data_IF_738376350477
#
_entry.id   IF_738376350477
#
_cell.length_a   1.000
_cell.length_b   1.000
_cell.length_c   1.000
_cell.angle_alpha   90.00
_cell.angle_beta   90.00
_cell.angle_gamma   90.00
#
_symmetry.space_group_name_H-M   'P 1'
#
loop_
_entity.id
_entity.type
_entity.pdbx_description
1 polymer ?
#
# COMPACT_ATOMS: atom_id res chain seq x y z
N UNK A 1 -32.41 -2.83 -5.82
CA UNK A 1 -31.98 -1.79 -6.63
C UNK A 1 -31.56 -2.75 -8.04
N UNK A 2 -32.54 -2.09 -9.22
CA UNK A 2 -31.50 -2.89 -10.42
C UNK A 2 -31.14 -1.71 -10.65
N UNK A 3 -29.72 -1.53 -10.86
CA UNK A 3 -28.88 -0.57 -11.71
C UNK A 3 -29.19 -1.25 -12.95
N UNK A 4 -28.90 -0.80 -14.32
CA UNK A 4 -28.72 -0.68 -15.34
C UNK A 4 -27.73 -2.16 -15.63
N UNK A 5 -27.54 -2.87 -17.22
CA UNK A 5 -26.73 -3.73 -17.17
C UNK A 5 -25.48 -4.01 -17.28
N UNK A 6 -24.92 -1.92 -17.47
CA UNK A 6 -23.49 -1.53 -17.66
C UNK A 6 -22.92 -1.38 -16.20
N UNK A 7 -24.12 -1.09 -15.09
CA UNK A 7 -23.52 -0.33 -14.15
C UNK A 7 -23.15 -1.98 -13.07
N UNK A 8 -24.33 -2.69 -13.10
CA UNK A 8 -23.80 -4.12 -12.95
C UNK A 8 -22.04 -5.26 -12.99
N UNK A 9 -22.17 -4.74 -14.49
CA UNK A 9 -21.06 -5.18 -15.12
C UNK A 9 -19.99 -4.39 -14.10
N UNK A 10 -20.03 -3.30 -14.39
CA UNK A 10 -18.70 -1.95 -13.82
C UNK A 10 -18.48 -2.54 -12.30
N UNK A 11 -20.04 -2.91 -11.35
CA UNK A 11 -19.82 -3.45 -10.18
C UNK A 11 -19.16 -4.88 -9.88
N UNK A 12 -19.53 -5.51 -11.01
CA UNK A 12 -18.46 -6.53 -10.28
C UNK A 12 -17.04 -6.86 -10.84
N UNK A 13 -16.86 -7.65 -9.79
CA UNK A 13 -14.99 -8.43 -9.54
C UNK A 13 -14.49 -9.17 -9.11
N UNK A 14 -13.41 -9.90 -9.25
CA UNK A 14 -13.08 -11.19 -8.26
C UNK A 14 -13.51 -10.86 -6.72
N UNK A 15 -13.57 -9.80 -6.27
CA UNK A 15 -13.98 -9.32 -5.05
C UNK A 15 -15.42 -9.54 -4.38
N UNK A 16 -16.61 -9.83 -5.25
CA UNK A 16 -17.69 -10.09 -5.17
C UNK A 16 -18.24 -11.60 -4.96
N UNK A 17 -19.43 -10.82 -4.29
CA UNK A 17 -20.05 -12.76 -3.71
C UNK A 17 -20.39 -12.82 -5.05
N UNK A 18 -21.03 -14.55 -4.86
CA UNK A 18 -21.23 -15.32 -5.34
C UNK A 18 -23.03 -15.04 -5.68
N UNK A 19 -23.26 -14.61 -4.07
CA UNK A 19 -24.47 -13.61 -4.75
C UNK A 19 -24.87 -12.88 -5.79
N UNK A 20 -23.95 -11.93 -5.93
CA UNK A 20 -23.94 -10.70 -6.60
C UNK A 20 -23.69 -11.28 -8.39
N UNK A 21 -22.84 -11.79 -8.18
CA UNK A 21 -22.13 -12.98 -9.53
C UNK A 21 -23.46 -13.29 -10.04
N UNK A 22 -24.36 -14.50 -9.38
CA UNK A 22 -25.01 -14.87 -9.63
C UNK A 22 -26.45 -13.95 -10.12
N UNK A 23 -26.44 -13.01 -9.60
CA UNK A 23 -27.93 -11.77 -10.16
C UNK A 23 -27.25 -11.42 -11.44
N UNK A 24 -25.70 -10.96 -11.66
CA UNK A 24 -25.59 -10.23 -12.58
C UNK A 24 -25.90 -11.68 -14.18
N UNK A 25 -25.79 -12.48 -13.83
CA UNK A 25 -25.94 -13.47 -14.47
C UNK A 25 -27.40 -13.91 -14.91
N UNK A 26 -28.03 -13.95 -14.15
CA UNK A 26 -29.43 -13.45 -14.36
C UNK A 26 -30.09 -12.43 -14.92
N UNK A 27 -29.66 -11.51 -14.56
CA UNK A 27 -30.02 -9.90 -15.11
C UNK A 27 -29.49 -9.74 -16.82
N UNK A 28 -28.34 -10.49 -16.63
CA UNK A 28 -27.95 -10.75 -18.52
C UNK A 28 -28.28 -11.36 -18.99
N UNK A 29 -29.06 -12.56 -18.31
CA UNK A 29 -29.52 -13.88 -19.21
C UNK A 29 -28.50 -14.65 -19.56
N UNK A 30 -27.02 -14.64 -18.78
CA UNK A 30 -26.14 -15.32 -19.10
C UNK A 30 -26.05 -17.06 -18.98
N UNK A 31 -25.65 -17.99 -19.38
CA UNK A 31 -25.54 -19.54 -18.65
C UNK A 31 -24.25 -19.58 -18.18
N UNK A 32 -23.64 -18.97 -18.39
CA UNK A 32 -22.01 -19.01 -18.31
C UNK A 32 -21.15 -18.13 -17.64
N UNK A 33 -20.11 -18.14 -16.85
CA UNK A 33 -19.19 -17.05 -16.36
C UNK A 33 -17.81 -17.42 -16.78
N UNK A 34 -17.02 -16.76 -17.03
CA UNK A 34 -15.37 -16.92 -16.77
C UNK A 34 -14.46 -15.93 -16.03
N UNK A 35 -13.73 -16.66 -15.58
CA UNK A 35 -12.78 -16.06 -14.41
C UNK A 35 -11.18 -16.25 -14.91
N UNK A 36 -10.72 -15.28 -15.02
CA UNK A 36 -9.06 -15.82 -15.19
C UNK A 36 -8.39 -15.70 -14.14
N UNK A 37 -8.11 -17.14 -12.92
CA UNK A 37 -7.27 -16.99 -11.88
C UNK A 37 -6.00 -16.61 -12.38
N UNK A 38 -5.61 -15.49 -10.95
CA UNK A 38 -4.08 -14.95 -11.05
C UNK A 38 -2.96 -16.06 -11.46
N UNK A 39 -2.58 -15.89 -12.57
CA UNK A 39 -0.87 -16.77 -12.76
C UNK A 39 -1.24 -18.08 -13.54
N UNK A 40 -2.22 -18.36 -13.59
CA UNK A 40 -3.21 -19.17 -14.26
C UNK A 40 -2.78 -18.85 -15.61
N UNK A 41 -2.57 -20.23 -16.93
CA UNK A 41 -2.65 -20.71 -18.03
C UNK A 41 -3.82 -20.70 -18.81
N UNK A 42 -5.03 -21.32 -17.90
CA UNK A 42 -6.46 -21.46 -18.59
C UNK A 42 -7.30 -20.77 -17.62
N UNK A 43 -8.24 -20.39 -18.09
CA UNK A 43 -9.38 -19.60 -18.15
C UNK A 43 -10.35 -20.57 -16.75
N UNK A 44 -10.87 -20.12 -16.36
CA UNK A 44 -11.77 -20.81 -15.05
C UNK A 44 -13.30 -20.96 -15.51
N UNK A 45 -13.93 -22.03 -16.02
CA UNK A 45 -15.29 -21.77 -16.75
C UNK A 45 -16.40 -22.38 -15.91
N UNK A 46 -17.06 -21.77 -15.57
CA UNK A 46 -18.33 -22.44 -14.67
C UNK A 46 -19.58 -21.82 -15.02
N UNK A 47 -21.03 -22.56 -15.12
CA UNK A 47 -22.43 -22.44 -15.04
C UNK A 47 -23.18 -21.99 -14.05
N UNK A 48 -23.82 -21.24 -14.39
CA UNK A 48 -24.82 -20.75 -13.19
C UNK A 48 -25.64 -21.71 -12.77
N UNK A 49 -26.29 -22.50 -12.99
CA UNK A 49 -26.69 -23.91 -12.20
C UNK A 49 -25.91 -24.60 -11.10
N UNK A 50 -24.37 -24.46 -11.50
CA UNK A 50 -23.56 -24.79 -10.14
C UNK A 50 -22.96 -24.04 -9.37
N UNK A 51 -23.32 -22.46 -9.70
CA UNK A 51 -23.47 -21.18 -8.77
C UNK A 51 -24.33 -21.18 -7.75
N UNK A 52 -26.02 -21.51 -8.20
CA UNK A 52 -27.22 -21.72 -7.86
C UNK A 52 -26.87 -23.33 -6.84
N UNK A 53 -26.43 -24.04 -7.16
CA UNK A 53 -26.05 -25.21 -6.22
C UNK A 53 -24.85 -24.98 -5.02
N UNK A 54 -23.72 -24.12 -5.22
CA UNK A 54 -23.23 -23.73 -4.23
C UNK A 54 -23.81 -22.86 -3.33
N UNK A 55 -24.63 -21.75 -3.59
CA UNK A 55 -25.41 -20.80 -2.85
C UNK A 55 -26.30 -21.66 -1.82
N UNK A 56 -26.92 -22.55 -2.82
CA UNK A 56 -28.26 -23.69 -2.09
C UNK A 56 -27.32 -24.42 -1.03
N UNK A 57 -25.98 -24.41 -0.76
CA UNK A 57 -25.41 -25.01 0.11
C UNK A 57 -24.78 -23.80 1.07
N UNK A 58 -25.07 -22.71 0.92
CA UNK A 58 -24.84 -21.73 2.04
C UNK A 58 -23.60 -20.86 2.33
N UNK A 59 -23.18 -21.30 0.40
CA UNK A 59 -21.47 -20.69 0.34
C UNK A 59 -22.18 -19.01 -0.48
N UNK A 60 -22.97 -18.09 0.05
CA UNK A 60 -23.56 -16.76 -0.87
C UNK A 60 -22.65 -15.84 -0.84
N UNK A 61 -21.98 -15.75 0.53
CA UNK A 61 -20.88 -14.71 0.81
C UNK A 61 -19.03 -14.90 0.36
N UNK A 62 -18.89 -16.29 -0.04
CA UNK A 62 -17.70 -16.54 -1.08
C UNK A 62 -17.65 -15.84 -1.83
N UNK A 63 -16.12 -15.29 -2.21
CA UNK A 63 -15.82 -14.48 -3.37
C UNK A 63 -15.82 -15.27 -4.20
N UNK A 64 -15.82 -14.09 -5.71
CA UNK A 64 -15.76 -14.83 -7.07
C UNK A 64 -14.16 -15.84 -7.27
N UNK A 65 -13.14 -14.56 -6.72
CA UNK A 65 -12.20 -15.58 -7.30
C UNK A 65 -11.53 -16.64 -6.32
N UNK A 66 -12.90 -17.13 -5.68
CA UNK A 66 -12.38 -18.23 -4.46
C UNK A 66 -12.83 -19.62 -5.26
N UNK A 67 -14.03 -19.27 -6.71
CA UNK A 67 -14.44 -20.26 -7.65
C UNK A 67 -13.36 -21.54 -7.81
N UNK A 68 -12.29 -21.11 -8.30
CA UNK A 68 -11.02 -21.83 -8.57
C UNK A 68 -10.50 -23.03 -6.96
N UNK A 69 -10.53 -22.71 -6.12
CA UNK A 69 -10.62 -23.18 -4.91
C UNK A 69 -11.51 -24.47 -4.32
N UNK A 70 -12.65 -23.12 -4.58
CA UNK A 70 -14.20 -24.46 -4.53
C UNK A 70 -15.05 -25.62 -5.34
N UNK A 71 -13.57 -25.36 -6.78
CA UNK A 71 -14.15 -26.50 -7.65
C UNK A 71 -12.38 -27.38 -7.05
N UNK A 72 -11.46 -27.28 -6.69
CA UNK A 72 -10.73 -28.31 -6.05
C UNK A 72 -10.86 -28.79 -4.93
N UNK A 73 -11.75 -28.47 -4.01
CA UNK A 73 -12.53 -29.01 -3.37
C UNK A 73 -13.58 -29.83 -3.54
N UNK A 74 -14.09 -30.06 -4.94
CA UNK A 74 -14.73 -31.01 -5.57
C UNK A 74 -16.35 -30.55 -5.60
N UNK A 75 -16.59 -29.32 -5.03
CA UNK A 75 -18.49 -28.79 -4.62
C UNK A 75 -18.58 -27.78 -5.97
N UNK A 76 -17.54 -27.60 -6.95
CA UNK A 76 -18.28 -27.84 -8.26
C UNK A 76 -17.04 -28.56 -9.45
N UNK A 77 -17.98 -28.49 -10.87
CA UNK A 77 -16.90 -29.31 -11.37
C UNK A 77 -16.41 -28.16 -12.26
N UNK A 78 -15.82 -28.67 -12.84
CA UNK A 78 -15.07 -27.74 -13.98
C UNK A 78 -15.69 -27.84 -15.08
N UNK A 79 -16.34 -26.81 -15.88
CA UNK A 79 -16.80 -26.76 -16.90
C UNK A 79 -14.85 -26.88 -18.06
N UNK A 80 -15.30 -28.41 -19.31
CA UNK A 80 -14.53 -28.35 -20.14
C UNK A 80 -14.89 -27.18 -21.09
N UNK A 81 -13.84 -26.37 -21.93
CA UNK A 81 -14.08 -25.49 -22.83
C UNK A 81 -14.73 -26.35 -24.32
N UNK A 82 -14.28 -27.72 -24.34
CA UNK A 82 -15.36 -28.64 -25.75
C UNK A 82 -16.42 -28.96 -25.03
N UNK A 83 -16.85 -28.41 -23.85
CA UNK A 83 -18.04 -29.25 -23.72
C UNK A 83 -19.41 -27.55 -23.53
N UNK A 84 -18.31 -26.59 -23.99
CA UNK A 84 -19.08 -25.20 -24.69
C UNK A 84 -18.89 -24.59 -25.84
N UNK A 85 -18.15 -25.52 -26.84
CA UNK A 85 -17.49 -24.95 -28.27
C UNK A 85 -19.11 -24.95 -29.13
N UNK A 86 -20.60 -24.69 -28.48
CA UNK A 86 -21.75 -24.06 -29.23
C UNK A 86 -21.15 -22.38 -30.26
N UNK A 87 -20.99 -22.73 -31.28
CA UNK A 87 -20.94 -21.05 -31.42
C UNK A 87 -22.23 -20.24 -31.18
N UNK A 88 -21.56 -19.24 -30.69
CA UNK A 88 -23.05 -18.14 -30.64
C UNK A 88 -23.12 -17.83 -29.31
N UNK A 89 -22.78 -19.16 -27.88
CA UNK A 89 -22.75 -18.88 -26.71
C UNK A 89 -22.42 -17.96 -26.10
N UNK A 90 -22.61 -16.59 -25.16
CA UNK A 90 -22.19 -15.31 -24.60
C UNK A 90 -22.13 -16.07 -23.16
N UNK A 91 -21.00 -15.22 -22.64
CA UNK A 91 -20.15 -15.67 -21.64
C UNK A 91 -20.14 -13.84 -20.80
N UNK A 92 -20.23 -14.16 -19.04
CA UNK A 92 -19.63 -13.06 -18.71
C UNK A 92 -18.42 -13.31 -18.45
N UNK A 93 -17.67 -12.58 -18.83
CA UNK A 93 -15.78 -12.66 -18.38
C UNK A 93 -15.97 -11.80 -17.37
N UNK A 94 -15.38 -12.22 -15.70
CA UNK A 94 -15.12 -11.23 -14.54
C UNK A 94 -13.69 -11.18 -14.89
N UNK A 95 -13.67 -9.95 -14.91
CA UNK A 95 -12.12 -8.95 -14.68
C UNK A 95 -12.01 -8.50 -13.73
N UNK A 96 -11.14 -8.06 -13.08
CA UNK A 96 -10.67 -7.28 -11.83
C UNK A 96 -11.26 -6.20 -11.29
N UNK A 97 -11.65 -5.21 -12.45
CA UNK A 97 -12.50 -4.05 -12.57
C UNK A 97 -14.17 -3.68 -13.23
N UNK A 98 -14.21 -5.05 -13.49
CA UNK A 98 -15.46 -4.94 -13.88
C UNK A 98 -15.77 -6.51 -14.74
N UNK A 99 -16.95 -6.89 -15.31
CA UNK A 99 -17.50 -7.94 -16.59
C UNK A 99 -17.49 -7.09 -17.62
N UNK A 100 -17.17 -8.34 -18.71
CA UNK A 100 -17.24 -8.08 -20.20
C UNK A 100 -18.23 -8.96 -20.54
N UNK A 101 -19.21 -8.94 -21.40
CA UNK A 101 -19.89 -10.13 -21.83
C UNK A 101 -19.32 -10.33 -23.17
N UNK A 102 -18.62 -11.56 -23.40
CA UNK A 102 -18.52 -11.80 -24.74
C UNK A 102 -18.28 -13.26 -25.28
N UNK A 103 -18.40 -13.65 -26.76
CA UNK A 103 -18.45 -14.99 -26.86
C UNK A 103 -17.67 -15.92 -26.09
N UNK A 104 -18.20 -17.47 -25.73
CA UNK A 104 -17.34 -18.01 -24.67
C UNK A 104 -15.83 -18.48 -25.02
N UNK A 105 -16.09 -18.59 -26.23
CA UNK A 105 -14.66 -18.93 -27.47
C UNK A 105 -13.73 -18.07 -26.99
N UNK A 106 -14.28 -16.71 -27.33
CA UNK A 106 -13.32 -15.25 -26.76
C UNK A 106 -12.84 -15.06 -25.33
N UNK A 107 -14.01 -15.48 -24.91
CA UNK A 107 -13.16 -15.43 -23.40
C UNK A 107 -12.37 -16.48 -22.68
N UNK A 108 -12.95 -17.48 -22.96
CA UNK A 108 -11.34 -18.84 -22.52
C UNK A 108 -10.42 -19.17 -23.41
N UNK A 109 -10.62 -18.20 -24.49
CA UNK A 109 -9.15 -17.90 -25.67
C UNK A 109 -7.90 -17.62 -24.90
N UNK A 110 -6.89 -17.69 -24.58
CA UNK A 110 -5.52 -17.29 -24.87
C UNK A 110 -5.51 -16.05 -24.93
N UNK A 111 -5.63 -14.64 -24.46
CA UNK A 111 -5.84 -13.45 -24.86
C UNK A 111 -4.20 -13.16 -25.52
N UNK A 112 -4.11 -12.37 -26.26
CA UNK A 112 -3.17 -11.35 -26.57
C UNK A 112 -3.55 -10.45 -25.90
N UNK A 113 -2.89 -9.65 -25.59
CA UNK A 113 -2.71 -8.02 -24.40
C UNK A 113 -3.23 -7.37 -26.10
N UNK A 114 -4.44 -6.79 -26.16
CA UNK A 114 -4.83 -5.54 -27.43
C UNK A 114 -3.51 -4.22 -26.81
N UNK A 115 -2.47 -3.85 -26.91
CA UNK A 115 -1.48 -2.39 -26.62
C UNK A 115 -2.29 -1.59 -27.35
N UNK A 116 -2.34 -0.21 -26.68
CA UNK A 116 -2.88 0.56 -26.99
C UNK A 116 -1.04 1.41 -27.88
N UNK A 117 -1.52 2.17 -29.38
CA UNK A 117 -0.99 2.49 -30.22
C UNK A 117 -0.05 3.16 -29.75
N UNK A 118 0.29 3.65 -28.15
CA UNK A 118 1.12 4.66 -27.44
C UNK A 118 1.73 3.70 -26.64
N UNK A 119 1.85 2.06 -26.58
CA UNK A 119 2.31 1.14 -25.56
C UNK A 119 3.74 1.91 -25.37
N UNK A 120 4.39 1.50 -26.89
CA UNK A 120 5.89 1.80 -27.01
C UNK A 120 6.05 2.96 -26.62
N UNK A 121 5.82 3.75 -26.16
CA UNK A 121 6.07 5.33 -25.97
C UNK A 121 7.33 5.16 -24.97
N UNK A 122 8.24 6.14 -24.71
CA UNK A 122 9.50 6.20 -24.39
C UNK A 122 9.14 6.26 -22.46
N UNK A 123 8.06 5.60 -22.38
CA UNK A 123 7.34 5.94 -20.71
C UNK A 123 7.20 4.72 -20.10
N UNK A 124 7.92 4.03 -18.81
CA UNK A 124 8.03 2.84 -18.28
C UNK A 124 5.90 2.55 -18.03
N UNK A 125 5.56 1.69 -18.89
CA UNK A 125 4.00 1.21 -18.48
C UNK A 125 4.35 -0.44 -18.15
N UNK A 126 3.29 -0.60 -17.34
CA UNK A 126 2.43 -1.85 -16.95
C UNK A 126 1.06 -1.91 -17.43
N UNK A 127 0.82 -2.87 -17.66
CA UNK A 127 -0.93 -3.48 -17.87
C UNK A 127 -0.93 -4.64 -16.88
N UNK A 128 -2.17 -4.91 -16.68
CA UNK A 128 -2.99 -5.76 -15.85
C UNK A 128 -3.62 -6.47 -16.84
N UNK A 129 -3.16 -7.77 -17.51
CA UNK A 129 -3.92 -8.29 -18.58
C UNK A 129 -4.05 -9.98 -17.71
N UNK A 130 -5.46 -10.00 -17.88
CA UNK A 130 -6.06 -11.16 -17.52
C UNK A 130 -5.73 -11.97 -16.48
N UNK A 131 -4.90 -11.06 -14.84
CA UNK A 131 -4.22 -11.54 -13.92
C UNK A 131 -2.83 -11.60 -14.20
N UNK A 132 -2.51 -11.33 -15.11
CA UNK A 132 -0.89 -11.22 -15.54
C UNK A 132 -0.10 -9.64 -15.78
N UNK A 133 0.79 -9.61 -15.04
CA UNK A 133 1.82 -8.03 -15.69
C UNK A 133 2.03 -7.96 -17.03
N UNK A 134 2.09 -7.17 -17.58
CA UNK A 134 2.38 -7.24 -18.87
C UNK A 134 3.37 -5.85 -18.72
N UNK A 135 4.45 -5.59 -19.19
CA UNK A 135 5.29 -4.26 -19.11
C UNK A 135 6.13 -4.25 -20.12
N UNK A 136 6.25 -2.64 -21.30
CA UNK A 136 6.78 -2.49 -22.29
C UNK A 136 8.13 -2.42 -22.11
N UNK A 137 8.90 -2.01 -22.97
CA UNK A 137 10.12 -2.62 -23.21
C UNK A 137 11.06 -1.66 -22.57
N UNK A 138 10.23 -0.33 -22.35
CA UNK A 138 10.96 1.11 -21.37
C UNK A 138 11.06 0.64 -19.89
N UNK A 139 9.99 0.05 -19.45
CA UNK A 139 10.04 -0.41 -17.90
C UNK A 139 10.87 -1.73 -18.10
N UNK A 140 10.87 -2.63 -18.95
CA UNK A 140 11.53 -3.69 -18.61
C UNK A 140 12.93 -3.52 -18.65
N UNK A 141 13.48 -2.08 -19.43
CA UNK A 141 15.08 -1.49 -19.85
C UNK A 141 15.13 -0.80 -18.42
N UNK A 142 14.52 -0.25 -17.76
CA UNK A 142 14.43 0.87 -16.71
C UNK A 142 14.64 0.10 -15.15
N UNK A 143 13.92 -0.98 -15.40
CA UNK A 143 13.28 -1.52 -13.64
C UNK A 143 13.62 -3.14 -13.75
N UNK A 144 14.09 -3.69 -15.58
CA UNK A 144 14.17 -4.93 -15.62
C UNK A 144 12.71 -5.86 -15.48
N UNK A 145 12.91 -7.31 -16.24
CA UNK A 145 12.01 -7.89 -15.92
C UNK A 145 11.15 -8.59 -15.10
N UNK A 146 11.45 -8.09 -13.59
CA UNK A 146 10.69 -9.19 -12.69
C UNK A 146 9.63 -8.34 -12.41
N UNK A 147 9.19 -7.14 -12.65
CA UNK A 147 8.01 -6.40 -12.52
C UNK A 147 7.03 -7.66 -13.81
N UNK A 148 7.04 -7.70 -14.64
CA UNK A 148 6.39 -9.20 -14.89
C UNK A 148 5.82 -10.32 -14.38
N UNK A 149 6.72 -10.59 -13.44
CA UNK A 149 6.10 -11.53 -12.19
C UNK A 149 5.79 -11.22 -11.52
N UNK A 150 5.20 -10.05 -10.81
CA UNK A 150 4.44 -9.45 -10.10
C UNK A 150 2.93 -9.91 -9.99
N UNK A 151 2.70 -10.45 -8.82
CA UNK A 151 1.12 -11.45 -8.21
C UNK A 151 0.50 -10.33 -8.85
N UNK A 152 -0.48 -10.31 -9.55
CA UNK A 152 -1.47 -9.38 -9.77
C UNK A 152 -2.68 -9.52 -8.47
N UNK A 153 -3.04 -10.75 -8.69
CA UNK A 153 -3.96 -10.74 -6.85
C UNK A 153 -3.51 -10.31 -5.87
N UNK A 154 -2.29 -9.79 -5.77
CA UNK A 154 -1.98 -9.00 -4.57
C UNK A 154 -1.59 -7.62 -4.23
N UNK A 155 -1.70 -7.27 -5.96
CA UNK A 155 -1.87 -5.44 -5.83
C UNK A 155 -2.84 -4.81 -5.30
N UNK A 156 -2.62 -3.77 -4.43
CA UNK A 156 -4.14 -3.37 -4.38
C UNK A 156 -5.12 -2.83 -5.69
N UNK A 157 -6.59 -2.69 -5.09
CA UNK A 157 -7.29 -2.57 -6.28
C UNK A 157 -7.55 -0.85 -5.80
N UNK A 158 -6.65 -0.26 -5.86
CA UNK A 158 -6.27 1.24 -6.17
C UNK A 158 -5.75 2.03 -7.29
N UNK A 159 -5.84 3.04 -7.19
CA UNK A 159 -5.59 3.94 -8.91
C UNK A 159 -4.49 4.10 -8.26
N UNK A 160 -3.74 4.11 -7.69
CA UNK A 160 -2.11 4.39 -7.18
C UNK A 160 -2.29 3.56 -5.93
N UNK A 161 -0.27 3.21 -6.15
CA UNK A 161 0.25 1.69 -5.41
C UNK A 161 1.33 1.99 -5.60
N UNK A 162 2.00 1.86 -4.30
CA UNK A 162 3.77 1.23 -4.20
C UNK A 162 3.90 0.13 -4.03
N UNK A 163 4.72 -0.50 -5.05
CA UNK A 163 4.90 -2.00 -4.71
C UNK A 163 6.27 -2.04 -4.45
N UNK A 164 7.35 -2.56 -3.25
CA UNK A 164 8.57 -2.76 -3.08
C UNK A 164 9.00 -4.17 -4.16
N UNK A 165 9.95 -3.86 -5.43
CA UNK A 165 10.41 -5.56 -5.71
C UNK A 165 11.95 -5.81 -5.16
N UNK A 166 11.22 -7.07 -4.56
CA UNK A 166 11.94 -7.58 -3.83
C UNK A 166 12.89 -8.34 -4.35
N UNK A 167 14.44 -9.15 -4.02
CA UNK A 167 14.94 -9.39 -4.10
C UNK A 167 16.41 -8.84 -4.80
N UNK A 168 16.09 -7.73 -4.53
CA UNK A 168 17.35 -6.32 -5.09
C UNK A 168 18.44 -6.18 -4.28
N UNK A 169 19.68 -5.86 -4.40
CA UNK A 169 20.55 -5.51 -3.54
C UNK A 169 20.91 -4.27 -2.76
N UNK A 170 19.52 -3.54 -3.48
CA UNK A 170 19.34 -2.20 -2.85
C UNK A 170 17.72 -2.37 -2.95
N UNK A 171 16.82 -1.43 -2.24
CA UNK A 171 15.72 -1.17 -1.83
C UNK A 171 14.82 -1.05 -3.16
N UNK A 172 14.14 -1.14 -3.49
CA UNK A 172 13.86 -0.15 -5.01
C UNK A 172 11.85 -0.27 -4.70
N UNK A 173 11.74 0.68 -4.70
CA UNK A 173 10.24 1.24 -4.53
C UNK A 173 9.45 2.15 -5.83
N UNK A 174 8.59 1.00 -6.55
CA UNK A 174 8.09 2.21 -7.74
C UNK A 174 6.32 2.13 -7.29
N UNK A 175 6.35 3.29 -7.67
CA UNK A 175 5.03 3.70 -7.64
C UNK A 175 4.36 3.60 -8.78
N UNK A 176 2.90 3.04 -8.68
CA UNK A 176 2.19 2.54 -10.35
C UNK A 176 1.26 3.66 -9.87
N UNK A 177 0.71 4.70 -11.08
CA UNK A 177 -0.40 5.71 -11.08
C UNK A 177 -1.21 5.10 -12.23
N UNK A 178 -2.64 5.19 -12.15
CA UNK A 178 -3.26 4.43 -13.21
C UNK A 178 -3.64 5.84 -14.00
N UNK A 179 -2.95 5.08 -15.49
CA UNK A 179 -3.55 6.15 -16.85
C UNK A 179 -5.04 5.90 -17.48
N UNK A 180 -5.22 4.27 -17.68
CA UNK A 180 -6.27 3.94 -18.42
C UNK A 180 -6.42 2.96 -17.52
N UNK A 181 -8.01 2.48 -18.21
CA UNK A 181 -8.33 0.95 -17.27
C UNK A 181 -6.93 -0.32 -17.41
N UNK A 182 -6.89 -0.78 -16.28
CA UNK A 182 -6.22 -1.57 -16.32
C UNK A 182 -4.31 -1.42 -16.65
N UNK A 183 -3.89 -0.12 -16.66
CA UNK A 183 -2.89 0.27 -17.26
C UNK A 183 -2.34 1.17 -16.88
N UNK A 184 -1.00 1.12 -16.24
CA UNK A 184 -0.56 2.17 -15.13
C UNK A 184 0.94 2.88 -15.70
N UNK A 185 1.26 3.95 -15.78
CA UNK A 185 2.25 4.38 -15.54
C UNK A 185 3.14 4.08 -14.30
N UNK A 186 4.61 3.88 -14.43
CA UNK A 186 5.53 3.06 -13.42
C UNK A 186 6.50 4.70 -13.33
N UNK A 187 6.56 4.87 -12.10
CA UNK A 187 7.82 5.68 -11.19
C UNK A 187 8.58 5.25 -10.50
N UNK A 188 10.24 5.32 -9.79
CA UNK A 188 10.92 5.76 -9.10
C UNK A 188 10.42 5.97 -8.13
N UNK A 189 9.81 5.86 -7.27
CA UNK A 189 9.83 6.72 -6.18
C UNK A 189 10.65 6.42 -4.85
N UNK A 190 12.12 5.71 -4.82
CA UNK A 190 12.70 4.52 -3.59
C UNK A 190 13.52 5.40 -3.12
N UNK A 191 13.84 6.92 -3.55
CA UNK A 191 14.56 8.46 -3.07
C UNK A 191 13.48 9.04 -2.27
N UNK A 192 12.04 9.51 -2.69
CA UNK A 192 11.13 9.83 -2.01
C UNK A 192 10.88 9.66 -1.12
N UNK A 193 10.84 8.16 -0.80
CA UNK A 193 9.90 7.23 0.45
C UNK A 193 11.15 6.88 0.85
N UNK A 194 12.72 7.20 1.21
CA UNK A 194 13.70 6.81 1.76
C UNK A 194 13.91 8.21 2.88
N UNK A 195 13.69 9.28 2.27
CA UNK A 195 13.88 10.47 2.51
C UNK A 195 12.65 10.61 3.28
N UNK A 196 11.42 10.37 3.25
CA UNK A 196 10.07 10.55 3.76
C UNK A 196 10.31 9.36 5.29
N UNK A 197 10.84 8.31 5.15
CA UNK A 197 10.99 7.47 6.22
C UNK A 197 12.15 7.59 7.57
N UNK A 198 13.19 8.59 6.53
CA UNK A 198 14.09 9.27 7.57
C UNK A 198 13.58 10.49 8.18
N UNK A 199 12.91 11.20 7.68
CA UNK A 199 12.03 12.34 8.12
C UNK A 199 11.12 12.06 9.15
N UNK A 200 10.40 11.02 9.35
CA UNK A 200 9.44 10.14 10.30
C UNK A 200 10.09 9.69 11.06
N UNK A 201 11.24 9.14 11.26
CA UNK A 201 12.42 8.37 11.94
C UNK A 201 12.76 9.70 13.24
N UNK A 202 13.22 11.01 12.54
CA UNK A 202 13.58 12.07 12.89
C UNK A 202 12.67 12.85 13.82
N UNK A 203 11.26 12.48 13.65
CA UNK A 203 10.44 13.22 13.43
C UNK A 203 9.69 12.53 15.34
N UNK A 204 9.80 11.16 15.42
CA UNK A 204 9.75 10.23 16.38
C UNK A 204 10.99 10.27 17.22
N UNK A 205 12.19 10.83 16.99
CA UNK A 205 13.30 10.92 17.88
C UNK A 205 13.69 11.79 18.35
N UNK A 206 13.43 13.08 17.72
CA UNK A 206 14.35 14.62 17.55
C UNK A 206 15.44 14.30 17.47
N UNK A 207 16.21 15.05 16.85
CA UNK A 207 17.48 15.39 16.39
C UNK A 207 18.22 15.95 17.64
N UNK A 208 17.50 16.78 18.18
CA UNK A 208 18.06 17.88 19.62
C UNK A 208 18.58 16.47 20.95
N UNK A 209 17.43 15.31 21.01
CA UNK A 209 17.92 14.68 21.89
C UNK A 209 18.79 13.40 21.51
N UNK A 210 18.98 13.14 20.48
CA UNK A 210 20.78 12.52 20.11
C UNK A 210 21.38 13.41 20.01
N UNK A 211 21.78 14.63 19.89
CA UNK A 211 22.41 15.35 19.81
C UNK A 211 23.24 15.49 21.47
N UNK A 212 22.38 15.34 22.30
CA UNK A 212 22.37 16.07 23.93
C UNK A 212 22.81 14.11 24.61
N UNK A 213 22.57 13.02 23.76
CA UNK A 213 23.11 12.00 24.04
C UNK A 213 24.68 11.67 23.90
N UNK A 214 24.70 12.18 22.70
CA UNK A 214 26.25 12.13 21.99
C UNK A 214 27.22 12.76 22.92
N UNK A 215 26.37 13.83 22.79
CA UNK A 215 26.94 15.65 23.97
C UNK A 215 27.41 14.74 25.29
N UNK A 216 26.82 13.65 25.85
CA UNK A 216 26.78 13.01 27.29
C UNK A 216 27.98 11.72 27.02
N UNK A 217 28.69 11.54 25.65
CA UNK A 217 29.49 10.57 25.76
C UNK A 217 29.16 9.09 25.38
N UNK A 218 27.68 9.24 25.28
CA UNK A 218 26.67 8.10 24.98
C UNK A 218 26.79 7.62 23.53
N UNK A 219 26.85 6.47 22.97
CA UNK A 219 26.56 5.95 21.74
C UNK A 219 25.14 5.25 21.65
N UNK A 220 24.68 5.85 20.46
CA UNK A 220 23.42 5.41 20.08
C UNK A 220 23.42 4.97 18.67
N UNK A 221 22.26 4.12 18.69
CA UNK A 221 22.06 3.17 16.61
C UNK A 221 20.35 2.56 16.55
N UNK A 222 20.16 3.13 15.60
CA UNK A 222 19.02 2.98 15.02
C UNK A 222 18.78 1.39 15.11
N UNK A 223 17.90 0.85 15.53
CA UNK A 223 17.70 -0.50 14.89
C UNK A 223 16.14 -0.64 14.62
N UNK A 224 15.85 -1.44 13.28
CA UNK A 224 14.70 -1.33 12.41
C UNK A 224 13.46 -2.10 13.05
N UNK A 225 13.97 -3.71 13.83
CA UNK A 225 12.89 -4.60 14.05
C UNK A 225 13.03 -4.77 15.71
N UNK A 226 13.76 -4.98 16.40
CA UNK A 226 13.58 -4.97 17.68
C UNK A 226 14.70 -4.65 18.25
N UNK A 227 15.28 -4.35 19.35
CA UNK A 227 16.14 -4.19 20.11
C UNK A 227 16.84 -5.53 20.28
N UNK A 228 18.37 -5.66 20.09
CA UNK A 228 19.36 -6.47 20.35
C UNK A 228 19.16 -7.61 21.72
N UNK A 229 19.04 -8.90 21.90
CA UNK A 229 18.87 -9.59 22.76
C UNK A 229 19.76 -9.25 23.62
N UNK A 230 19.46 -8.81 25.24
CA UNK A 230 20.28 -8.74 25.53
C UNK A 230 21.58 -7.61 25.80
N UNK A 231 20.82 -6.48 24.76
CA UNK A 231 21.50 -5.03 24.79
C UNK A 231 21.91 -4.78 26.24
N UNK A 232 22.91 -4.06 26.89
CA UNK A 232 23.74 -3.52 27.46
C UNK A 232 23.00 -2.34 28.05
N UNK A 233 22.28 -1.84 27.28
CA UNK A 233 21.57 -0.32 27.40
C UNK A 233 20.15 -0.24 27.01
N UNK A 234 19.74 0.91 27.06
CA UNK A 234 17.99 1.27 27.06
C UNK A 234 17.41 1.59 25.58
N UNK A 235 16.49 0.65 25.04
CA UNK A 235 15.97 0.67 24.05
C UNK A 235 14.77 1.52 23.60
N UNK A 236 14.22 2.54 23.26
CA UNK A 236 12.93 3.22 23.17
C UNK A 236 12.22 2.69 21.81
N UNK A 237 10.89 2.65 21.92
CA UNK A 237 10.12 2.36 20.60
C UNK A 237 10.23 3.59 19.87
N UNK A 238 9.80 4.26 18.75
CA UNK A 238 10.22 5.20 17.94
C UNK A 238 8.51 5.05 17.20
N UNK A 239 7.67 5.81 17.90
CA UNK A 239 6.60 5.74 17.10
C UNK A 239 6.20 7.29 16.19
N UNK A 240 6.05 6.91 15.22
CA UNK A 240 5.17 7.89 14.10
C UNK A 240 3.45 7.69 13.84
N UNK A 241 2.58 8.71 14.02
CA UNK A 241 1.24 8.32 13.90
C UNK A 241 0.52 7.04 14.37
N UNK A 242 0.66 6.37 15.46
CA UNK A 242 0.65 4.69 15.92
C UNK A 242 0.94 3.97 15.31
N UNK A 243 2.38 4.04 14.35
CA UNK A 243 3.45 3.03 14.05
C UNK A 243 4.75 3.21 14.41
N UNK A 244 4.84 2.04 14.55
CA UNK A 244 6.48 1.61 15.59
C UNK A 244 7.40 1.75 14.09
N UNK A 245 8.44 2.64 14.15
CA UNK A 245 9.45 2.85 12.80
C UNK A 245 10.69 2.10 13.10
N UNK A 246 11.06 1.46 14.40
CA UNK A 246 12.27 1.38 14.87
C UNK A 246 12.09 1.33 16.25
N UNK A 247 13.76 1.19 16.69
CA UNK A 247 14.36 1.40 18.01
C UNK A 247 15.45 2.26 18.19
N UNK A 248 15.36 3.50 19.18
CA UNK A 248 17.28 3.97 19.69
C UNK A 248 16.76 3.37 20.55
N UNK A 249 18.36 2.49 20.01
CA UNK A 249 18.75 2.18 21.54
C UNK A 249 19.95 2.99 21.84
N UNK A 250 20.26 3.20 23.42
CA UNK A 250 21.47 3.83 23.04
C UNK A 250 22.53 3.43 24.40
N UNK A 251 23.44 2.89 24.43
CA UNK A 251 24.79 2.38 24.89
C UNK A 251 24.56 3.30 26.37
N UNK A 252 24.57 2.45 27.60
CA UNK A 252 25.24 2.76 28.89
C UNK A 252 26.86 2.69 28.87
N UNK A 253 27.11 4.12 29.11
CA UNK A 253 28.67 4.44 29.41
C UNK A 253 28.71 3.16 30.50
N UNK A 254 29.99 2.14 29.76
CA UNK A 254 30.58 1.16 30.62
C UNK A 254 31.75 1.65 31.90
N UNK A 255 31.85 1.12 32.56
CA UNK A 255 32.63 1.56 34.14
C UNK A 255 33.87 2.78 33.45
N UNK A 256 33.72 3.55 34.11
CA UNK A 256 35.19 4.69 33.99
C UNK A 256 36.11 3.68 34.90
N UNK A 257 37.04 3.16 34.28
CA UNK A 257 38.30 3.07 35.07
C UNK A 257 38.43 4.32 35.69
N UNK A 258 38.37 4.28 36.78
CA UNK A 258 39.27 5.78 37.63
C UNK A 258 40.38 6.20 37.23
N UNK A 259 41.13 6.94 36.51
CA UNK A 259 42.34 7.67 35.76
C UNK A 259 43.11 7.02 37.50
N UNK A 260 43.61 6.26 37.31
CA UNK A 260 45.07 6.26 38.57
C UNK A 260 45.40 7.17 38.77
N UNK A 261 45.44 7.40 40.30
CA UNK A 261 46.46 8.82 40.62
C UNK A 261 47.82 8.73 40.90
N UNK A 262 48.51 9.28 39.65
CA UNK A 262 49.71 8.97 39.36
C UNK A 262 49.99 10.81 39.93
N UNK A 263 50.11 10.90 40.90
CA UNK A 263 51.42 12.01 41.46
C UNK A 263 51.89 11.77 40.95
N UNK A 264 52.61 13.46 39.94
CA UNK A 264 54.02 13.71 39.94
C UNK A 264 54.48 15.04 39.95
N UNK A 265 54.54 15.46 41.10
CA UNK A 265 54.99 16.83 41.26
C UNK A 265 56.11 18.08 39.83
N UNK A 266 55.78 18.94 39.73
CA UNK A 266 56.66 19.63 38.37
C UNK A 266 56.08 21.03 38.17
N UNK A 267 56.83 22.09 39.11
CA UNK A 267 56.24 23.64 39.02
C UNK A 267 56.63 23.95 37.86
N UNK A 268 56.03 24.79 37.16
CA UNK A 268 57.13 26.05 36.07
C UNK A 268 55.79 27.15 35.29
N UNK A 269 55.85 28.28 35.65
CA UNK A 269 55.50 29.18 35.05
C UNK A 269 54.07 29.55 34.59
N UNK A 270 53.49 30.61 35.24
CA UNK A 270 52.43 31.49 34.88
C UNK A 270 52.69 32.66 33.23
N UNK A 271 51.81 32.82 32.77
CA UNK A 271 51.91 33.56 31.57
C UNK A 271 50.16 33.74 31.35
N UNK A 272 49.96 35.08 31.42
CA UNK A 272 48.60 35.36 30.82
C UNK A 272 48.61 36.16 29.78
N UNK A 273 47.41 35.70 29.34
CA UNK A 273 46.11 36.32 28.29
C UNK A 273 46.73 36.86 27.53
N UNK A 274 46.08 36.93 26.18
CA UNK A 274 44.39 37.61 26.11
C UNK A 274 43.57 37.12 24.94
N UNK A 275 42.23 37.68 25.31
CA UNK A 275 41.06 36.93 24.89
C UNK A 275 41.03 37.23 23.21
N UNK A 276 40.03 36.21 22.85
CA UNK A 276 39.92 36.07 21.27
C UNK A 276 38.63 37.43 21.16
N UNK A 277 39.40 38.40 19.80
CA UNK A 277 37.94 39.48 19.26
C UNK A 277 37.17 39.06 18.84
N UNK A 278 36.10 39.76 19.19
CA UNK A 278 34.40 39.79 18.13
C UNK A 278 34.55 40.32 16.87
N UNK A 279 34.23 38.92 15.96
CA UNK A 279 33.78 39.71 14.99
C UNK A 279 32.39 39.98 14.44
N UNK A 280 32.06 40.64 13.38
CA UNK A 280 30.68 41.35 13.72
C UNK A 280 29.84 40.33 12.88
N UNK A 281 28.18 40.10 13.13
CA UNK A 281 27.03 40.03 13.09
C UNK A 281 26.85 40.19 11.35
N UNK A 282 27.00 38.58 10.70
CA UNK A 282 26.32 39.36 9.43
C UNK A 282 24.51 38.98 9.28
N UNK A 283 23.92 39.45 9.09
CA UNK A 283 22.46 39.05 8.62
C UNK A 283 22.34 38.22 7.78
N UNK A 284 21.74 36.75 8.11
CA UNK A 284 20.93 35.81 7.59
C UNK A 284 19.99 36.09 7.32
N UNK A 285 18.90 36.39 6.28
CA UNK A 285 17.45 36.47 5.74
C UNK A 285 16.74 34.76 6.62
N UNK A 286 15.90 34.85 6.62
CA UNK A 286 14.94 33.74 6.76
C UNK A 286 14.42 32.87 5.22
N UNK A 287 14.24 31.63 5.36
CA UNK A 287 13.23 31.10 4.27
C UNK A 287 12.10 31.02 4.73
N UNK A 288 10.99 32.13 3.88
CA UNK A 288 10.06 31.65 3.98
C UNK A 288 9.37 30.48 3.12
N UNK A 289 10.05 29.65 2.69
CA UNK A 289 9.42 28.82 1.63
C UNK A 289 9.33 27.51 2.35
N UNK A 290 9.82 27.03 3.47
CA UNK A 290 9.73 25.48 4.35
C UNK A 290 8.01 25.49 4.77
N UNK A 291 7.34 26.49 5.15
CA UNK A 291 6.23 26.36 5.86
C UNK A 291 4.82 26.08 5.10
N UNK A 292 5.17 25.64 3.27
CA UNK A 292 4.36 25.46 2.20
C UNK A 292 4.74 24.08 2.23
N UNK A 293 5.56 23.35 2.58
CA UNK A 293 5.98 21.88 1.97
C UNK A 293 4.57 21.08 2.88
N UNK A 294 5.07 21.55 4.35
CA UNK A 294 4.32 20.64 5.05
C UNK A 294 3.17 20.96 5.35
N UNK A 295 2.30 21.83 4.47
CA UNK A 295 0.82 21.91 4.63
C UNK A 295 0.30 20.74 3.52
N UNK A 296 1.30 20.50 2.74
CA UNK A 296 1.34 19.50 1.43
C UNK A 296 1.28 18.08 1.38
N UNK A 297 1.73 17.50 3.36
CA UNK A 297 1.06 15.86 2.93
C UNK A 297 0.32 15.92 3.62
N UNK A 298 -0.99 15.70 2.82
CA UNK A 298 -2.36 14.92 3.65
C UNK A 298 -2.37 13.81 3.60
N UNK A 299 -3.42 13.55 4.19
CA UNK A 299 -3.45 11.65 5.01
C UNK A 299 -3.80 10.84 3.82
N UNK A 300 -3.56 11.27 2.24
CA UNK A 300 -4.08 10.88 1.06
C UNK A 300 -2.46 9.77 0.52
N UNK A 301 -1.22 10.72 1.25
CA UNK A 301 -0.20 10.32 0.69
C UNK A 301 0.03 9.24 1.48
N UNK A 302 -0.17 9.13 2.63
CA UNK A 302 0.43 7.92 3.47
C UNK A 302 -0.47 7.11 3.46
N UNK A 303 -1.62 6.43 2.56
CA UNK A 303 -2.12 5.48 2.87
C UNK A 303 -1.54 4.66 1.38
N UNK A 304 -0.55 4.84 0.85
CA UNK A 304 -0.01 3.85 0.09
C UNK A 304 1.67 3.10 -0.01
N UNK A 305 1.69 3.84 1.79
CA UNK A 305 2.66 3.25 2.45
C UNK A 305 2.53 1.84 3.04
N UNK A 306 1.12 0.94 2.62
CA UNK A 306 0.69 -0.48 2.91
C UNK A 306 1.48 -1.44 2.23
N UNK A 307 2.60 -2.34 1.94
CA UNK A 307 2.67 -3.68 2.04
C UNK A 307 2.17 -3.91 3.37
N UNK A 308 1.22 -4.66 3.08
CA UNK A 308 0.75 -5.97 3.59
C UNK A 308 0.30 -6.25 5.15
N UNK A 309 -0.32 -5.41 5.99
CA UNK A 309 -1.51 -5.30 7.05
C UNK A 309 -2.65 -5.06 6.84
N UNK A 310 -3.27 -5.63 7.57
CA UNK A 310 -4.90 -5.55 7.49
C UNK A 310 -4.59 -4.52 9.34
N UNK A 311 -5.34 -3.89 9.37
CA UNK A 311 -6.45 -3.15 10.43
C UNK A 311 -6.95 -3.87 11.41
N UNK A 312 -6.83 -4.30 12.32
CA UNK A 312 -7.36 -4.88 13.28
C UNK A 312 -8.49 -3.70 13.44
N UNK A 313 -9.93 -4.07 13.01
CA UNK A 313 -10.85 -3.31 13.73
C UNK A 313 -10.97 -3.00 15.33
N UNK A 314 -11.22 -2.60 15.78
CA UNK A 314 -11.30 -2.01 17.52
C UNK A 314 -12.55 -1.99 17.54
N UNK A 315 -13.07 -3.34 18.55
CA UNK A 315 -14.62 -3.89 18.80
C UNK A 315 -15.28 -2.61 19.76
N UNK A 316 -14.41 -1.62 20.23
CA UNK A 316 -14.78 -0.87 21.12
C UNK A 316 -15.63 0.45 20.58
N UNK A 317 -15.61 0.30 19.31
CA UNK A 317 -16.38 1.60 18.45
C UNK A 317 -17.68 1.69 17.80
N UNK A 318 -18.59 0.45 18.13
CA UNK A 318 -19.66 -0.15 18.04
C UNK A 318 -20.81 0.31 19.06
N UNK A 319 -20.70 1.63 18.55
CA UNK A 319 -22.22 2.28 19.73
C UNK A 319 -22.50 3.30 19.67
N UNK A 320 -22.44 4.00 19.20
CA UNK A 320 -23.15 5.58 18.93
C UNK A 320 -24.17 5.76 17.53
N UNK A 321 -25.47 5.67 18.14
CA UNK A 321 -26.20 5.61 17.03
C UNK A 321 -26.64 7.35 16.65
N UNK A 322 -26.83 7.40 15.19
CA UNK A 322 -27.03 8.32 14.44
C UNK A 322 -27.98 9.47 15.18
N UNK A 323 -28.73 9.29 16.04
CA UNK A 323 -29.47 10.38 16.98
C UNK A 323 -28.66 11.26 17.63
N UNK A 324 -27.22 10.84 18.35
CA UNK A 324 -26.87 11.50 19.30
C UNK A 324 -26.11 12.71 18.52
N UNK A 325 -25.48 12.09 17.27
CA UNK A 325 -24.71 13.50 16.31
C UNK A 325 -25.73 14.40 15.80
N UNK A 326 -27.10 14.23 15.62
CA UNK A 326 -27.91 15.19 15.35
C UNK A 326 -28.36 15.82 16.64
N UNK A 327 -28.07 15.59 17.46
CA UNK A 327 -28.69 16.52 18.64
C UNK A 327 -27.54 17.71 19.07
N UNK A 328 -26.04 17.24 19.21
CA UNK A 328 -25.20 18.08 19.37
C UNK A 328 -24.60 19.07 18.22
N UNK A 329 -25.57 19.43 16.95
CA UNK A 329 -25.70 19.88 15.90
C UNK A 329 -27.16 20.93 16.18
N UNK A 330 -27.81 20.95 17.04
CA UNK A 330 -29.27 21.62 17.02
C UNK A 330 -28.65 22.79 18.57
N UNK A 331 -27.97 22.70 18.86
CA UNK A 331 -27.73 23.60 20.56
C UNK A 331 -26.86 24.42 19.99
N UNK A 332 -26.12 24.51 18.90
CA UNK A 332 -24.87 25.83 18.47
C UNK A 332 -25.88 26.78 17.72
N UNK A 333 -27.14 26.45 17.97
CA UNK A 333 -27.48 28.04 16.79
C UNK A 333 -28.57 28.44 17.85
N UNK A 334 -28.48 29.78 18.61
CA UNK A 334 -29.21 30.43 19.34
C UNK A 334 -29.14 31.30 20.41
N UNK A 335 -28.67 32.75 19.83
CA UNK A 335 -28.03 33.64 20.49
C UNK A 335 -27.45 34.69 20.36
N UNK A 336 -27.67 35.53 19.71
CA UNK A 336 -27.51 36.97 19.46
C UNK A 336 -28.01 37.91 18.79
N UNK A 337 -29.48 38.13 19.14
CA UNK A 337 -30.39 39.06 19.10
C UNK A 337 -30.35 40.42 19.90
N UNK A 338 -29.69 41.36 19.32
CA UNK A 338 -30.13 43.01 19.74
C UNK A 338 -30.78 43.39 21.37
N UNK A 339 -30.32 44.33 21.73
CA UNK A 339 -31.25 45.39 22.19
C UNK A 339 -30.12 46.30 23.79
N UNK A 340 -30.21 47.35 24.03
CA UNK A 340 -30.97 48.51 23.18
C UNK A 340 -30.43 49.12 22.39
#
# INVERSE_FOLDING_TARGET
>A
MNGSPEELLLALSPGSTLLVLLRTLYSLRLDFGVLWPDGSEHAFVFRKDQLVALIGRGRSEALVRDLPDLAREGLIRLVEPEEAEAEGVQALLVERRGGRVLPLSEAVAPWEPQFPEWWEAPLPFAMNARGRMRINRTASLMFGSDLGRLSVAELPEKDEFIVELEGRETPCFLAFRRLESDIFIIEDCTGELLEAQDISWWAAVGRAWTASIEAEGRAWRREETAPPEGFPGRAWPCEWEGRVLGWLCVEEPGPQEAPDGGRQDGESQAERAPAPRKKPRARRSAPKREDEVLKAIGPQTMALLAAGQVPEEDPSREGRTAEEEAQVRRSGAKGRGRRP
#
